data_IF_096428942108
#
_entry.id   IF_096428942108
#
_cell.length_a   1.000
_cell.length_b   1.000
_cell.length_c   1.000
_cell.angle_alpha   90.00
_cell.angle_beta   90.00
_cell.angle_gamma   90.00
#
_symmetry.space_group_name_H-M   'P 1'
#
loop_
_entity.id
_entity.type
_entity.pdbx_description
1 polymer ?
#
# COMPACT_ATOMS: atom_id res chain seq x y z
N UNK A 1 6.05 -0.69 22.12
CA UNK A 1 5.03 -1.00 21.50
C UNK A 1 5.31 -0.37 19.68
N UNK A 2 4.28 -0.89 18.61
CA UNK A 2 4.37 -0.49 17.52
C UNK A 2 2.54 -0.57 17.01
N UNK A 3 3.06 0.72 16.30
CA UNK A 3 1.70 1.35 15.13
C UNK A 3 1.85 1.24 14.25
N UNK A 4 0.41 -0.01 13.26
CA UNK A 4 0.45 0.19 12.08
C UNK A 4 -0.58 0.68 11.51
N UNK A 5 -0.56 1.52 10.18
CA UNK A 5 -1.44 1.93 9.29
C UNK A 5 -1.48 0.58 8.03
N UNK A 6 -2.40 0.16 7.97
CA UNK A 6 -2.60 -0.67 6.67
C UNK A 6 -3.48 -0.13 5.77
N UNK A 7 -3.30 0.29 4.48
CA UNK A 7 -3.96 0.85 3.00
C UNK A 7 -3.96 -0.35 2.22
N UNK A 8 -5.28 -0.89 1.48
CA UNK A 8 -5.49 -1.43 0.15
C UNK A 8 -5.84 -0.83 -0.76
N UNK A 9 -5.80 -1.46 -1.64
CA UNK A 9 -6.55 -0.68 -2.96
C UNK A 9 -7.87 -1.45 -2.88
N UNK A 10 -9.18 -0.39 -3.01
CA UNK A 10 -10.39 -1.13 -2.93
C UNK A 10 -10.18 -0.82 -4.71
N UNK A 11 -10.72 -2.76 -5.30
CA UNK A 11 -11.14 -2.66 -6.49
C UNK A 11 -12.72 -2.82 -6.99
N UNK A 12 -13.15 -1.94 -8.01
CA UNK A 12 -14.61 -1.76 -7.63
C UNK A 12 -15.72 -2.74 -7.54
N UNK A 13 -15.01 -3.90 -8.17
CA UNK A 13 -16.26 -5.16 -8.43
C UNK A 13 -15.62 -6.21 -7.92
N UNK A 14 -14.74 -6.57 -7.16
CA UNK A 14 -14.49 -7.79 -5.88
C UNK A 14 -14.35 -7.86 -4.93
N UNK A 15 -15.49 -8.64 -4.50
CA UNK A 15 -15.43 -9.38 -2.87
C UNK A 15 -14.02 -9.74 -2.59
N UNK A 16 -13.54 -10.80 -3.31
CA UNK A 16 -12.48 -10.95 -2.89
C UNK A 16 -10.90 -10.27 -2.38
N UNK A 17 -11.46 -10.26 -1.03
CA UNK A 17 -10.00 -9.69 -0.59
C UNK A 17 -8.96 -11.18 -0.08
N UNK A 18 -7.84 -10.99 -1.52
CA UNK A 18 -6.86 -11.25 -1.67
C UNK A 18 -6.00 -10.89 0.01
N UNK A 19 -6.09 -11.88 1.38
CA UNK A 19 -5.31 -12.18 2.23
C UNK A 19 -3.77 -11.55 2.22
N UNK A 20 -3.36 -10.43 2.13
CA UNK A 20 -2.18 -10.25 1.82
C UNK A 20 -1.41 -9.28 1.06
N UNK A 21 -2.33 -8.09 0.69
CA UNK A 21 -2.01 -6.94 -0.61
C UNK A 21 -1.93 -6.17 0.37
N UNK A 22 -2.02 -5.76 1.85
CA UNK A 22 -2.13 -4.75 2.81
C UNK A 22 -0.87 -4.27 2.03
N UNK A 23 -0.77 -3.07 2.70
CA UNK A 23 1.11 -1.53 2.52
C UNK A 23 0.89 -1.43 3.50
N UNK A 24 1.87 -1.88 4.50
CA UNK A 24 2.12 -1.66 6.11
C UNK A 24 2.90 -0.79 6.10
N UNK A 25 2.43 0.32 6.70
CA UNK A 25 3.62 1.38 7.36
C UNK A 25 3.42 0.98 8.73
N UNK A 26 4.77 1.39 9.54
CA UNK A 26 5.02 0.78 11.07
C UNK A 26 5.78 1.89 11.59
N UNK A 27 5.65 2.40 12.68
CA UNK A 27 6.39 2.69 13.54
C UNK A 27 6.37 2.60 14.77
N UNK A 28 7.57 2.27 15.47
CA UNK A 28 7.93 2.02 16.54
C UNK A 28 7.89 2.80 17.61
N UNK A 29 7.50 2.68 18.75
CA UNK A 29 7.42 3.62 20.37
C UNK A 29 8.23 2.24 21.41
N UNK A 30 9.20 2.96 21.29
CA UNK A 30 10.21 2.45 22.43
C UNK A 30 9.69 2.76 23.43
N UNK A 31 9.17 3.59 24.23
CA UNK A 31 8.30 4.26 25.10
C UNK A 31 7.20 3.49 25.38
N UNK A 32 6.60 2.40 26.00
CA UNK A 32 5.79 1.52 25.97
C UNK A 32 4.54 2.52 27.22
N UNK A 33 4.61 3.77 26.90
CA UNK A 33 3.79 4.85 27.25
C UNK A 33 1.98 4.90 26.53
N UNK A 34 1.19 4.02 27.19
CA UNK A 34 -0.47 4.11 26.79
C UNK A 34 -0.64 5.23 26.29
N UNK A 35 -0.38 6.73 27.27
CA UNK A 35 -1.20 8.02 27.08
C UNK A 35 -0.29 8.08 25.66
N UNK A 36 0.15 7.81 24.98
CA UNK A 36 1.05 8.55 23.68
C UNK A 36 0.79 7.39 22.47
N UNK A 37 -0.28 6.52 22.65
CA UNK A 37 -0.16 5.51 21.70
C UNK A 37 -1.21 6.26 20.03
N UNK A 38 -1.45 7.93 20.69
CA UNK A 38 -2.40 8.09 19.15
C UNK A 38 -1.11 8.32 18.12
N UNK A 39 -1.01 8.71 16.88
CA UNK A 39 0.11 9.56 15.89
C UNK A 39 -0.77 10.88 16.07
N UNK A 40 0.65 11.87 16.37
CA UNK A 40 0.79 12.87 15.86
C UNK A 40 0.10 13.10 14.47
N UNK A 41 -0.17 14.51 13.80
CA UNK A 41 -0.65 15.19 12.53
C UNK A 41 0.39 14.85 11.93
N UNK A 42 1.68 14.99 11.98
CA UNK A 42 2.98 14.72 11.27
C UNK A 42 3.21 13.59 11.22
N UNK A 43 3.34 12.35 12.23
CA UNK A 43 3.48 11.30 11.89
C UNK A 43 3.04 10.38 10.87
N UNK A 44 1.57 10.51 11.21
CA UNK A 44 0.22 10.27 10.22
C UNK A 44 0.42 10.14 9.15
N UNK A 45 0.47 11.88 8.82
CA UNK A 45 0.83 12.18 7.18
C UNK A 45 1.78 11.39 7.10
N UNK A 46 2.73 11.35 7.52
CA UNK A 46 4.42 10.69 7.09
C UNK A 46 4.02 9.15 6.90
N UNK A 47 3.34 8.54 7.90
CA UNK A 47 2.98 6.86 7.64
C UNK A 47 1.99 6.80 6.20
N UNK A 48 0.90 7.72 6.10
CA UNK A 48 -0.14 7.67 5.11
C UNK A 48 0.62 7.94 4.31
N UNK A 49 1.37 8.93 3.80
CA UNK A 49 2.23 9.22 2.35
C UNK A 49 3.29 8.17 1.85
N UNK A 50 3.78 7.05 2.92
CA UNK A 50 4.70 5.95 2.61
C UNK A 50 3.99 5.00 2.07
N UNK A 51 2.97 4.81 2.79
CA UNK A 51 1.71 3.70 2.01
C UNK A 51 0.93 3.68 1.18
N UNK A 52 0.73 5.35 0.62
CA UNK A 52 0.07 6.10 -0.69
C UNK A 52 1.52 5.94 -1.86
N UNK A 53 2.66 5.92 -1.58
CA UNK A 53 3.57 5.71 -2.60
C UNK A 53 3.82 4.36 -2.75
N UNK A 54 4.07 3.51 -2.10
CA UNK A 54 3.68 2.08 -2.32
C UNK A 54 2.59 1.15 -2.92
N UNK A 55 1.21 1.82 -3.26
CA UNK A 55 0.33 1.36 -3.05
C UNK A 55 0.42 1.78 -4.87
N UNK A 56 0.44 3.18 -5.05
CA UNK A 56 0.42 4.18 -6.45
C UNK A 56 1.59 3.14 -7.55
N UNK A 57 2.83 2.46 -6.97
CA UNK A 57 3.82 1.81 -7.04
C UNK A 57 3.52 0.56 -7.49
N UNK A 58 3.01 -0.34 -6.61
CA UNK A 58 2.03 -1.90 -6.95
C UNK A 58 1.02 -1.46 -7.80
N UNK A 59 0.20 -0.59 -8.23
CA UNK A 59 -0.90 -0.39 -8.97
C UNK A 59 -0.12 -0.08 -10.06
N UNK A 60 1.17 0.67 -10.72
CA UNK A 60 1.63 1.34 -11.76
C UNK A 60 2.50 -0.36 -12.24
N UNK A 61 3.19 -1.39 -11.57
CA UNK A 61 3.65 -2.35 -11.80
C UNK A 61 2.46 -3.66 -12.35
N UNK A 62 1.16 -3.59 -11.76
CA UNK A 62 0.31 -4.22 -12.22
C UNK A 62 -0.38 -3.70 -13.33
N UNK A 63 -0.22 -1.87 -13.98
CA UNK A 63 -0.61 -1.90 -15.05
C UNK A 63 0.58 -2.18 -16.34
N UNK A 64 2.03 -1.92 -15.99
CA UNK A 64 2.81 -2.42 -16.99
C UNK A 64 2.72 -3.89 -16.82
N UNK A 65 2.57 -4.44 -16.19
CA UNK A 65 2.51 -5.89 -16.23
C UNK A 65 1.34 -6.08 -17.12
N UNK A 66 0.56 -5.88 -17.28
CA UNK A 66 -0.99 -6.04 -18.08
C UNK A 66 -0.60 -5.49 -19.28
N UNK A 67 0.13 -4.90 -19.81
CA UNK A 67 0.57 -4.49 -20.94
C UNK A 67 0.39 -5.16 -22.18
N UNK A 68 -0.04 -5.94 -23.15
CA UNK A 68 0.17 -6.99 -23.89
C UNK A 68 1.02 -6.19 -25.02
N UNK A 69 2.34 -6.96 -24.95
CA UNK A 69 3.30 -6.22 -25.97
C UNK A 69 2.77 -6.38 -27.43
N UNK A 70 2.25 -4.85 -27.84
CA UNK A 70 1.91 -4.50 -29.04
C UNK A 70 3.07 -4.78 -30.16
N UNK A 71 3.25 -5.77 -30.70
CA UNK A 71 4.69 -6.39 -31.61
C UNK A 71 4.35 -7.74 -31.95
N UNK A 72 3.62 -8.82 -31.54
CA UNK A 72 3.87 -10.08 -31.35
C UNK A 72 2.38 -10.21 -32.56
N UNK A 73 2.64 -9.86 -33.58
CA UNK A 73 1.43 -10.03 -34.75
C UNK A 73 2.43 -9.17 -35.86
N UNK A 74 2.86 -10.29 -36.64
CA UNK A 74 3.41 -10.60 -37.95
C UNK A 74 4.58 -11.24 -38.40
N UNK A 75 4.42 -12.34 -38.64
CA UNK A 75 5.02 -12.74 -39.66
C UNK A 75 3.75 -13.86 -40.54
N UNK A 76 4.43 -14.20 -41.67
CA UNK A 76 2.97 -15.59 -42.30
C UNK A 76 3.68 -16.75 -42.56
#
# INVERSE_FOLDING_TARGET
MRLIIEARLADGDNDTVEEGDGVPAVIERPDCCLAELGLTLAEGRSLLAKVQAELISKQVQSWLSARPIVGAAVRP
#
